data_IF_471183449916
#
_entry.id   IF_471183449916
#
_cell.length_a   1.000
_cell.length_b   1.000
_cell.length_c   1.000
_cell.angle_alpha   90.00
_cell.angle_beta   90.00
_cell.angle_gamma   90.00
#
_symmetry.space_group_name_H-M   'P 1'
#
loop_
_entity.id
_entity.type
_entity.pdbx_description
1 polymer ?
#
# COMPACT_ATOMS: atom_id res chain seq x y z
N UNK A 1 0.28 -5.79 -15.61
CA UNK A 1 0.19 -4.87 -13.98
C UNK A 1 1.53 -5.23 -13.28
N UNK A 2 2.36 -4.42 -13.44
CA UNK A 2 3.60 -4.45 -12.43
C UNK A 2 3.64 -3.40 -11.65
N UNK A 3 4.45 -3.60 -9.78
CA UNK A 3 4.55 -2.47 -8.99
C UNK A 3 5.97 -2.51 -8.66
N UNK A 4 6.46 -1.67 -8.71
CA UNK A 4 7.75 -0.63 -7.99
C UNK A 4 7.15 -0.25 -6.74
N UNK A 5 7.58 -0.64 -5.47
CA UNK A 5 7.56 0.33 -4.27
C UNK A 5 8.68 0.09 -3.37
N UNK A 6 8.87 1.43 -2.79
CA UNK A 6 9.93 1.85 -1.55
C UNK A 6 9.33 1.88 -0.20
N UNK A 7 9.48 1.22 0.80
CA UNK A 7 8.69 0.55 1.78
C UNK A 7 9.58 1.30 3.06
N UNK A 8 8.48 2.57 3.55
CA UNK A 8 9.03 2.80 4.99
C UNK A 8 7.79 3.33 6.00
N UNK A 9 7.17 2.03 5.96
CA UNK A 9 6.09 2.41 6.38
C UNK A 9 5.98 2.27 8.27
N UNK A 10 4.89 2.99 9.13
CA UNK A 10 4.88 2.55 10.41
C UNK A 10 4.56 1.42 10.95
N UNK A 11 3.64 1.14 10.30
CA UNK A 11 2.80 -0.21 10.62
C UNK A 11 3.98 -1.29 10.39
N UNK A 12 3.43 -2.57 11.14
CA UNK A 12 4.04 -3.97 10.69
C UNK A 12 3.86 -4.66 9.16
N UNK A 13 4.63 -4.65 8.21
CA UNK A 13 4.46 -5.14 7.40
C UNK A 13 4.47 -6.83 7.28
N UNK A 14 3.41 -7.24 6.73
CA UNK A 14 3.14 -9.04 6.64
C UNK A 14 2.82 -9.87 7.76
N UNK A 15 2.95 -9.07 9.28
CA UNK A 15 2.58 -9.66 10.23
C UNK A 15 1.38 -9.23 10.75
N UNK A 16 0.41 -10.40 10.69
CA UNK A 16 -1.18 -9.99 11.25
C UNK A 16 -1.63 -10.11 12.53
N UNK A 17 -0.34 -10.46 13.98
CA UNK A 17 -0.48 -10.40 15.03
C UNK A 17 -1.28 -9.62 15.87
N UNK A 18 -0.70 -7.94 15.30
CA UNK A 18 -1.55 -6.62 16.28
C UNK A 18 -3.08 -6.75 15.26
N UNK A 19 -3.30 -7.27 13.73
CA UNK A 19 -4.76 -6.83 13.74
C UNK A 19 -5.02 -8.29 14.20
N UNK A 20 -4.44 -9.46 14.37
CA UNK A 20 -5.54 -10.58 14.84
C UNK A 20 -5.76 -10.37 15.87
N UNK A 21 -4.93 -9.81 16.99
CA UNK A 21 -5.04 -9.35 18.33
C UNK A 21 -6.32 -8.39 18.53
N UNK A 22 -6.13 -7.52 17.71
CA UNK A 22 -7.51 -6.21 17.47
C UNK A 22 -9.09 -7.26 17.47
N UNK A 23 -8.81 -7.57 16.47
CA UNK A 23 -9.94 -8.64 15.91
C UNK A 23 -10.39 -9.76 16.80
N UNK A 24 -9.48 -10.36 17.60
CA UNK A 24 -10.04 -11.00 18.52
C UNK A 24 -10.69 -10.55 19.83
N UNK A 25 -10.21 -9.50 20.02
CA UNK A 25 -10.64 -8.32 21.21
C UNK A 25 -9.69 -9.03 22.36
N UNK A 26 -8.27 -9.64 21.76
CA UNK A 26 -7.62 -9.74 23.00
C UNK A 26 -6.22 -8.73 22.85
N UNK A 27 -6.33 -7.86 22.44
CA UNK A 27 -5.25 -7.03 22.19
C UNK A 27 -5.19 -6.01 23.83
N UNK A 28 -4.91 -5.83 24.24
CA UNK A 28 -4.14 -5.48 25.37
C UNK A 28 -3.77 -4.26 25.79
N UNK A 29 -4.21 -3.27 25.42
CA UNK A 29 -4.00 -1.92 25.43
C UNK A 29 -3.76 -1.19 24.07
N UNK A 30 -4.21 -0.21 23.93
CA UNK A 30 -4.06 0.86 22.87
C UNK A 30 -2.48 1.49 23.44
N UNK A 31 -1.22 1.37 22.38
CA UNK A 31 -0.54 2.32 23.10
C UNK A 31 -0.78 3.63 23.71
N UNK A 32 -0.46 4.13 24.61
CA UNK A 32 -0.99 5.73 24.96
C UNK A 32 -0.45 6.40 23.71
N UNK A 33 -0.86 7.45 22.96
CA UNK A 33 -1.13 7.79 21.70
C UNK A 33 0.39 8.26 21.30
N UNK A 34 1.43 8.59 22.30
CA UNK A 34 2.52 8.44 22.15
C UNK A 34 3.43 7.82 22.05
N UNK A 35 3.16 6.62 22.56
CA UNK A 35 3.77 5.03 22.07
C UNK A 35 3.79 4.73 20.51
N UNK A 36 2.49 5.16 20.09
CA UNK A 36 2.23 5.00 18.45
C UNK A 36 2.99 5.41 17.42
N UNK A 37 3.96 6.60 17.55
CA UNK A 37 4.39 7.49 16.97
C UNK A 37 5.98 7.65 17.55
N UNK A 38 6.57 6.85 18.62
CA UNK A 38 7.90 6.79 18.87
C UNK A 38 8.51 5.33 19.07
N UNK A 39 7.96 4.41 18.97
CA UNK A 39 8.20 3.13 18.92
C UNK A 39 8.77 2.56 17.48
N UNK A 40 9.43 3.47 16.76
CA UNK A 40 11.07 2.87 15.99
C UNK A 40 12.14 2.05 17.01
N UNK A 41 12.34 0.88 17.63
CA UNK A 41 13.70 0.62 18.41
C UNK A 41 14.65 1.04 17.50
N UNK A 42 15.34 2.15 18.32
CA UNK A 42 16.65 2.25 17.86
C UNK A 42 16.90 3.66 17.42
N UNK A 43 16.32 4.42 17.65
CA UNK A 43 15.87 5.99 17.46
C UNK A 43 16.86 6.69 18.58
N UNK A 44 17.62 6.96 18.27
CA UNK A 44 18.29 7.79 19.21
C UNK A 44 18.24 9.56 19.60
N UNK A 45 18.39 10.25 20.40
CA UNK A 45 17.20 11.51 21.39
C UNK A 45 17.00 13.03 19.97
N UNK A 46 18.49 12.84 19.03
CA UNK A 46 18.72 13.65 18.03
C UNK A 46 17.94 13.59 16.59
N UNK A 47 16.96 12.72 16.29
CA UNK A 47 16.35 12.30 14.99
C UNK A 47 15.17 13.46 15.46
N UNK A 48 15.66 14.10 14.20
CA UNK A 48 13.81 15.29 13.72
C UNK A 48 12.88 14.75 13.42
N UNK A 49 11.54 15.02 13.19
CA UNK A 49 10.33 14.30 12.74
C UNK A 49 10.64 13.69 11.83
N UNK A 50 11.24 12.32 12.08
CA UNK A 50 10.78 11.15 11.13
C UNK A 50 9.39 10.67 10.55
N UNK A 51 8.99 11.05 9.70
CA UNK A 51 7.95 10.83 8.91
C UNK A 51 8.11 9.09 8.19
N UNK A 52 7.20 8.14 8.28
CA UNK A 52 7.22 7.02 7.77
C UNK A 52 6.43 7.41 6.21
N UNK A 53 7.15 6.45 5.56
CA UNK A 53 6.08 6.72 3.79
C UNK A 53 6.35 5.61 3.37
N UNK A 54 5.38 4.88 2.15
CA UNK A 54 5.87 4.17 1.52
C UNK A 54 5.29 4.91 -0.16
N UNK A 55 5.96 4.85 -1.18
CA UNK A 55 5.52 5.33 -2.73
C UNK A 55 5.98 4.57 -3.06
N UNK A 56 4.88 4.17 -4.16
CA UNK A 56 5.06 3.11 -5.12
C UNK A 56 4.36 3.69 -6.39
N UNK A 57 4.45 2.98 -7.70
CA UNK A 57 4.23 3.22 -9.07
C UNK A 57 3.24 2.12 -9.57
N UNK A 58 2.06 1.97 -9.91
CA UNK A 58 1.84 1.09 -10.59
C UNK A 58 1.76 1.19 -12.21
N UNK A 59 2.28 0.12 -13.27
CA UNK A 59 2.54 0.04 -14.29
C UNK A 59 1.31 -0.94 -15.01
N UNK A 60 0.64 -0.38 -15.91
CA UNK A 60 0.05 -1.23 -17.09
C UNK A 60 0.18 -0.94 -18.59
N UNK A 61 0.24 -1.92 -19.01
CA UNK A 61 -0.08 -1.66 -20.78
C UNK A 61 -1.04 -1.72 -21.00
N UNK A 62 -2.20 -1.99 -20.30
CA UNK A 62 -3.65 -1.04 -20.99
C UNK A 62 -3.43 0.16 -21.43
N UNK A 63 -4.27 0.64 -22.58
CA UNK A 63 -4.94 1.99 -22.64
C UNK A 63 -6.03 2.39 -21.84
N UNK A 64 -5.43 2.92 -20.55
CA UNK A 64 -6.14 3.53 -19.51
C UNK A 64 -6.40 5.05 -19.97
N UNK A 65 -7.89 5.59 -19.68
CA UNK A 65 -7.21 7.20 -19.26
C UNK A 65 -7.26 7.83 -18.14
N UNK A 66 -6.91 9.15 -18.15
CA UNK A 66 -6.09 9.32 -16.51
C UNK A 66 -7.24 9.01 -15.17
N UNK A 67 -8.81 9.09 -15.45
CA UNK A 67 -9.18 8.42 -14.53
C UNK A 67 -9.03 7.10 -14.33
N UNK A 68 -9.15 6.63 -15.40
CA UNK A 68 -8.73 4.98 -14.90
C UNK A 68 -7.39 4.60 -14.36
N UNK A 69 -6.38 5.63 -14.64
CA UNK A 69 -4.74 5.72 -13.90
C UNK A 69 -5.10 5.69 -12.43
N UNK A 70 -6.34 7.09 -12.14
CA UNK A 70 -6.53 7.26 -10.72
C UNK A 70 -7.12 5.73 -10.04
N UNK A 71 -8.07 5.70 -10.45
CA UNK A 71 -8.63 3.96 -9.52
C UNK A 71 -7.81 2.51 -9.21
N UNK A 72 -6.84 2.63 -10.60
CA UNK A 72 -5.75 1.96 -10.24
C UNK A 72 -4.61 2.41 -8.73
N UNK A 73 -4.16 3.78 -8.90
CA UNK A 73 -3.79 4.14 -8.24
C UNK A 73 -4.35 4.14 -6.43
N UNK A 74 -5.84 4.40 -6.63
CA UNK A 74 -6.79 4.09 -5.07
C UNK A 74 -6.57 2.63 -4.92
N UNK A 75 -6.56 2.13 -5.85
CA UNK A 75 -6.79 0.38 -5.69
C UNK A 75 -5.43 -0.06 -5.39
N UNK A 76 -4.26 0.80 -4.93
CA UNK A 76 -3.05 0.33 -4.63
C UNK A 76 -3.05 0.88 -3.38
N UNK A 77 -3.33 1.60 -2.85
CA UNK A 77 -3.59 1.56 -1.25
C UNK A 77 -4.71 1.37 -0.27
N UNK A 78 -5.39 0.38 -1.15
CA UNK A 78 -6.00 -1.02 -0.60
C UNK A 78 -4.97 -1.98 -0.93
N UNK A 79 -4.56 -2.28 -1.32
CA UNK A 79 -2.95 -3.30 -1.24
C UNK A 79 -2.12 -3.11 -0.40
N UNK A 80 -1.87 -2.09 -0.26
CA UNK A 80 -1.03 -1.49 1.23
C UNK A 80 -1.32 -1.26 2.20
N UNK A 81 -3.01 -1.66 2.35
CA UNK A 81 -3.31 -2.00 3.56
C UNK A 81 -3.63 -3.50 4.12
N UNK A 82 -3.63 -4.34 3.11
CA UNK A 82 -4.04 -5.02 2.82
C UNK A 82 -2.04 -6.07 3.61
N UNK A 83 -1.47 -5.55 3.41
CA UNK A 83 0.09 -5.59 3.42
C UNK A 83 0.58 -4.95 5.09
N UNK A 84 0.50 -3.49 4.58
CA UNK A 84 1.25 -3.07 6.26
C UNK A 84 -0.52 -3.05 7.03
N UNK A 85 -0.07 -3.42 8.45
CA UNK A 85 -1.07 -3.02 9.89
C UNK A 85 -0.62 -1.92 10.70
N UNK A 86 -1.06 -0.99 11.06
CA UNK A 86 -1.86 -0.17 10.62
C UNK A 86 -0.80 0.56 8.80
N UNK A 87 -1.54 1.09 8.33
CA UNK A 87 -0.98 1.81 7.03
C UNK A 87 -1.73 3.34 7.54
N UNK A 88 -1.25 4.01 6.81
CA UNK A 88 -1.95 5.51 6.33
C UNK A 88 -1.75 5.88 7.90
N UNK A 89 -0.96 5.91 8.53
CA UNK A 89 -0.95 6.85 9.78
C UNK A 89 -1.10 8.68 9.76
N UNK A 90 -1.12 9.10 10.36
CA UNK A 90 -0.57 10.52 10.30
C UNK A 90 0.31 11.12 9.52
N UNK A 91 1.86 10.11 10.39
CA UNK A 91 2.85 9.76 10.06
C UNK A 91 3.68 9.54 9.06
N UNK A 92 2.75 9.00 8.08
CA UNK A 92 2.72 8.40 7.35
C UNK A 92 2.42 9.42 5.74
N UNK A 93 3.74 9.46 5.08
CA UNK A 93 3.10 10.04 3.49
C UNK A 93 2.91 9.32 2.06
N UNK A 94 1.94 8.31 2.67
CA UNK A 94 1.67 7.09 1.17
C UNK A 94 1.28 7.54 0.04
N UNK A 95 1.28 7.12 -0.93
CA UNK A 95 1.38 7.95 -2.45
C UNK A 95 2.16 6.83 -3.14
N UNK A 96 0.82 6.73 -3.77
CA UNK A 96 1.20 5.87 -5.49
C UNK A 96 0.45 6.27 -6.37
N UNK A 97 1.11 6.39 -7.56
CA UNK A 97 0.83 6.85 -8.71
C UNK A 97 0.25 5.41 -10.01
N UNK A 98 0.34 5.89 -10.99
CA UNK A 98 -0.34 4.71 -11.73
C UNK A 98 0.40 5.56 -13.12
N UNK A 99 0.73 4.53 -13.88
CA UNK A 99 0.75 5.13 -15.64
C UNK A 99 0.88 3.23 -16.49
N UNK A 100 0.31 4.43 -17.54
CA UNK A 100 -0.44 3.32 -18.78
C UNK A 100 0.16 3.37 -20.08
N UNK A 101 0.87 2.44 -20.11
CA UNK A 101 1.68 2.13 -22.08
C UNK A 101 0.51 2.38 -23.22
N UNK A 102 -0.22 1.81 -22.70
CA UNK A 102 -1.66 2.13 -23.80
C UNK A 102 -1.71 1.01 -24.97
N UNK A 103 -0.57 0.12 -25.20
CA UNK A 103 -0.15 -1.14 -26.16
C UNK A 103 -1.67 -2.32 -26.22
N UNK A 104 -2.35 -2.36 -25.04
CA UNK A 104 -3.58 -2.92 -24.70
C UNK A 104 -4.97 -2.77 -24.63
N UNK A 105 -5.45 -2.62 -25.43
CA UNK A 105 -7.12 -2.11 -25.90
C UNK A 105 -7.41 -2.38 -24.69
N UNK A 106 -8.65 -1.17 -23.92
CA UNK A 106 -9.34 -1.38 -22.64
C UNK A 106 -11.00 -1.55 -23.43
N UNK A 107 -11.27 -2.52 -22.55
CA UNK A 107 -12.61 -3.10 -23.06
C UNK A 107 -13.34 -4.06 -21.63
N UNK A 108 -14.38 -4.89 -22.35
CA UNK A 108 -14.58 -5.88 -21.61
C UNK A 108 -15.06 -7.04 -22.95
N UNK A 109 -14.40 -8.21 -22.61
CA UNK A 109 -14.29 -9.16 -23.39
C UNK A 109 -13.10 -9.86 -23.31
N UNK A 110 -12.41 -10.90 -24.40
CA UNK A 110 -11.39 -11.50 -24.83
C UNK A 110 -10.11 -10.68 -25.44
N UNK A 111 -9.33 -10.70 -25.06
CA UNK A 111 -8.43 -9.50 -25.52
C UNK A 111 -8.23 -8.77 -25.30
N UNK A 112 -9.09 -8.57 -24.53
CA UNK A 112 -9.17 -6.59 -24.06
C UNK A 112 -8.51 -6.47 -22.25
N UNK A 113 -8.11 -5.37 -22.14
CA UNK A 113 -8.20 -5.34 -20.53
C UNK A 113 -8.78 -4.80 -19.78
N UNK A 114 -9.71 -5.54 -19.02
CA UNK A 114 -10.92 -5.06 -18.30
C UNK A 114 -10.50 -4.51 -16.45
N UNK A 115 -11.12 -3.26 -16.49
CA UNK A 115 -10.83 -2.16 -15.60
C UNK A 115 -11.23 -3.17 -14.14
N UNK A 116 -11.89 -3.42 -13.76
CA UNK A 116 -12.14 -4.15 -12.31
C UNK A 116 -11.45 -5.36 -11.93
N UNK A 117 -11.00 -6.19 -13.33
CA UNK A 117 -10.12 -7.23 -13.19
C UNK A 117 -8.63 -6.25 -12.73
N UNK A 118 -8.10 -5.34 -13.58
CA UNK A 118 -6.47 -4.47 -13.54
C UNK A 118 -7.04 -4.35 -12.23
N UNK A 119 -7.94 -3.51 -11.78
CA UNK A 119 -7.95 -3.23 -10.50
C UNK A 119 -7.65 -4.03 -8.94
N UNK A 120 -8.40 -5.02 -8.92
CA UNK A 120 -7.98 -6.39 -8.74
C UNK A 120 -6.51 -6.53 -8.92
N UNK A 121 -5.97 -7.21 -9.57
CA UNK A 121 -4.41 -7.32 -9.80
C UNK A 121 -3.59 -6.12 -9.17
N UNK A 122 -3.91 -4.85 -9.07
CA UNK A 122 -3.04 -3.83 -8.61
C UNK A 122 -2.94 -4.04 -7.13
N UNK A 123 -4.16 -4.55 -6.70
CA UNK A 123 -4.25 -4.96 -5.22
C UNK A 123 -3.37 -5.81 -4.67
N UNK A 124 -3.42 -6.95 -5.68
CA UNK A 124 -2.65 -8.24 -5.37
C UNK A 124 -1.42 -8.39 -5.80
N UNK A 125 -1.31 -7.12 -6.78
CA UNK A 125 0.31 -6.62 -7.14
C UNK A 125 1.23 -5.89 -6.02
N UNK A 126 0.20 -4.92 -5.40
CA UNK A 126 0.86 -3.65 -4.60
C UNK A 126 1.09 -4.85 -3.23
N UNK A 127 0.06 -5.33 -2.81
CA UNK A 127 0.24 -6.72 -1.17
C UNK A 127 1.50 -7.49 -1.53
N UNK A 128 1.80 -8.07 -2.52
CA UNK A 128 3.10 -8.82 -2.76
C UNK A 128 4.24 -8.13 -2.79
N UNK A 129 4.55 -6.56 -3.64
CA UNK A 129 5.72 -6.21 -4.15
C UNK A 129 5.85 -5.34 -2.78
N UNK A 130 5.14 -4.95 -1.55
CA UNK A 130 5.57 -4.40 -0.28
C UNK A 130 6.14 -5.77 0.50
N UNK A 131 5.05 -6.69 0.88
CA UNK A 131 5.51 -8.07 1.42
C UNK A 131 6.83 -8.34 1.09
N UNK A 132 7.45 -8.62 -0.46
CA UNK A 132 8.45 -8.81 -0.51
C UNK A 132 9.90 -7.90 -0.39
N UNK A 133 9.37 -6.64 -0.08
CA UNK A 133 10.85 -5.59 0.13
C UNK A 133 11.32 -5.24 1.39
N UNK A 134 10.64 -6.30 2.61
CA UNK A 134 11.11 -7.11 3.82
C UNK A 134 11.59 -7.93 4.21
#
# INVERSE_FOLDING_TARGET
VAVVVAVNAAGDVGDPATSTAVADGVFRGWPDSGDLFTASPGAGADAGPRGNTTIGAVVTDAALTKGECLLLAQSAHDGLARAVFPPHMRSDGDAFVAAATGTVPRGNGDGVADLDVLRVLTVAAVEQAVVRAC
#
